data_IF_461819366127
#
_entry.id   IF_461819366127
#
_cell.length_a   1.000
_cell.length_b   1.000
_cell.length_c   1.000
_cell.angle_alpha   90.00
_cell.angle_beta   90.00
_cell.angle_gamma   90.00
#
_symmetry.space_group_name_H-M   'P 1'
#
loop_
_entity.id
_entity.type
_entity.pdbx_description
1 polymer ?
#
# COMPACT_ATOMS: atom_id res chain seq x y z
N UNK A 1 29.13 13.21 -9.38
CA UNK A 1 27.60 13.05 -9.96
C UNK A 1 26.88 11.95 -8.91
N UNK A 2 26.01 12.40 -8.21
CA UNK A 2 25.27 11.57 -7.50
C UNK A 2 24.52 10.49 -7.64
N UNK A 3 24.56 9.00 -7.74
CA UNK A 3 23.90 8.25 -8.46
C UNK A 3 22.99 7.73 -6.49
N UNK A 4 21.42 7.85 -7.34
CA UNK A 4 20.61 8.15 -5.92
C UNK A 4 20.21 6.61 -5.88
N UNK A 5 20.84 5.80 -6.33
CA UNK A 5 20.68 4.15 -6.07
C UNK A 5 21.22 3.03 -4.81
N UNK A 6 22.28 4.67 -4.57
CA UNK A 6 23.68 3.96 -3.14
C UNK A 6 23.29 3.79 -1.93
N UNK A 7 21.95 3.85 -1.59
CA UNK A 7 21.37 4.16 0.16
C UNK A 7 21.43 2.97 0.98
N UNK A 8 22.12 2.01 0.31
CA UNK A 8 22.33 0.80 0.87
C UNK A 8 23.70 0.25 1.01
N UNK A 9 24.99 1.00 0.64
CA UNK A 9 26.14 0.82 1.03
C UNK A 9 27.18 0.94 1.93
N UNK A 10 26.85 1.61 2.88
CA UNK A 10 27.16 2.41 4.41
C UNK A 10 26.88 2.60 5.32
N UNK A 11 26.40 1.91 6.36
CA UNK A 11 26.00 1.90 7.67
C UNK A 11 26.51 3.44 8.22
N UNK A 12 26.04 4.25 8.50
CA UNK A 12 26.75 5.21 9.54
C UNK A 12 27.49 4.93 10.38
N UNK A 13 28.24 5.67 10.90
CA UNK A 13 29.28 5.11 12.07
C UNK A 13 28.80 5.04 13.63
N UNK A 14 27.16 6.09 13.12
CA UNK A 14 26.78 5.97 14.87
C UNK A 14 25.30 4.94 14.48
N UNK A 15 24.98 4.28 14.10
CA UNK A 15 24.10 2.78 13.84
C UNK A 15 23.22 3.25 13.61
N UNK A 16 22.91 4.91 13.61
CA UNK A 16 21.72 5.06 13.22
C UNK A 16 20.98 4.88 11.56
N UNK A 17 20.65 3.81 11.51
CA UNK A 17 19.91 3.86 10.09
C UNK A 17 18.86 5.11 9.99
N UNK A 18 18.68 5.45 8.74
CA UNK A 18 17.60 6.15 8.93
C UNK A 18 16.85 5.49 9.58
N UNK A 19 16.01 5.97 10.69
CA UNK A 19 14.89 5.69 11.06
C UNK A 19 13.75 6.14 10.06
N UNK A 20 13.07 4.91 9.06
CA UNK A 20 12.29 4.33 8.61
C UNK A 20 11.08 4.56 9.81
N UNK A 21 10.63 5.79 9.66
CA UNK A 21 9.66 6.17 10.79
C UNK A 21 9.01 4.87 10.90
N UNK A 22 9.24 4.07 12.88
CA UNK A 22 8.34 2.85 13.18
C UNK A 22 7.14 3.00 12.45
N UNK A 23 6.52 4.10 12.55
CA UNK A 23 5.20 3.73 11.55
C UNK A 23 4.90 3.13 10.55
N UNK A 24 6.11 4.00 9.57
CA UNK A 24 5.73 3.56 8.40
C UNK A 24 5.84 2.12 7.97
N UNK A 25 7.16 1.23 8.91
CA UNK A 25 7.45 -0.17 9.16
C UNK A 25 6.44 -0.62 9.81
N UNK A 26 5.20 -0.42 10.44
CA UNK A 26 4.24 -1.21 11.03
C UNK A 26 3.44 -1.14 9.99
N UNK A 27 2.91 0.23 9.13
CA UNK A 27 1.86 0.72 7.90
C UNK A 27 1.92 -0.38 6.75
N UNK A 28 3.71 -0.43 6.38
CA UNK A 28 4.03 -1.42 5.38
C UNK A 28 3.93 -2.65 5.37
N UNK A 29 4.02 -3.51 6.70
CA UNK A 29 3.66 -4.76 6.75
C UNK A 29 2.28 -5.45 7.28
N UNK A 30 1.61 -3.92 7.55
CA UNK A 30 0.40 -4.17 7.11
C UNK A 30 0.10 -4.68 6.30
N UNK A 31 0.09 -3.18 5.06
CA UNK A 31 -0.45 -4.02 3.40
C UNK A 31 0.36 -5.33 2.84
N UNK A 32 1.08 -5.36 3.41
CA UNK A 32 1.58 -7.03 2.97
C UNK A 32 0.75 -7.97 3.65
N UNK A 33 0.64 -7.69 4.92
CA UNK A 33 -0.75 -8.99 5.30
C UNK A 33 -1.86 -8.88 4.55
N UNK A 34 -2.69 -7.26 4.24
CA UNK A 34 -4.10 -7.74 4.09
C UNK A 34 -4.34 -7.95 2.15
N UNK A 35 -2.78 -8.02 1.41
CA UNK A 35 -2.61 -8.20 0.28
C UNK A 35 -2.15 -9.83 0.32
N UNK A 36 -1.60 -10.46 1.36
CA UNK A 36 -1.46 -11.57 1.53
C UNK A 36 -1.93 -12.70 1.11
N UNK A 37 -1.88 -13.82 0.50
CA UNK A 37 -2.65 -15.17 -0.11
C UNK A 37 -3.45 -15.25 1.27
N UNK A 38 -2.62 -15.69 2.08
CA UNK A 38 -3.22 -15.97 3.57
C UNK A 38 -4.71 -15.17 3.55
N UNK A 39 -4.38 -13.95 3.84
CA UNK A 39 -5.66 -12.95 3.59
C UNK A 39 -6.68 -12.98 3.04
N UNK A 40 -6.43 -12.75 1.98
CA UNK A 40 -7.35 -12.61 0.66
C UNK A 40 -7.97 -14.03 0.24
N UNK A 41 -7.55 -15.20 0.91
CA UNK A 41 -8.54 -16.00 0.65
C UNK A 41 -9.95 -16.10 1.71
N UNK A 42 -9.51 -15.29 2.74
CA UNK A 42 -10.44 -15.32 3.96
C UNK A 42 -11.44 -13.65 3.88
N UNK A 43 -10.61 -13.01 3.64
CA UNK A 43 -10.86 -11.57 4.07
C UNK A 43 -11.86 -11.10 2.66
N UNK A 44 -13.31 -11.74 2.47
CA UNK A 44 -14.34 -11.32 1.71
C UNK A 44 -14.40 -9.79 1.57
N UNK A 45 -14.08 -9.24 2.56
CA UNK A 45 -14.68 -7.13 2.39
C UNK A 45 -13.60 -6.89 2.00
N UNK A 46 -11.91 -6.80 1.95
CA UNK A 46 -11.06 -6.69 0.89
C UNK A 46 -11.42 -7.08 -0.62
N UNK A 47 -12.18 -7.96 -0.74
CA UNK A 47 -12.39 -8.52 -2.18
C UNK A 47 -13.68 -8.17 -2.69
N UNK A 48 -14.44 -7.75 -1.68
CA UNK A 48 -15.67 -6.76 -2.00
C UNK A 48 -15.25 -5.60 -2.50
N UNK A 49 -14.41 -5.36 -2.11
CA UNK A 49 -13.72 -3.34 -2.52
C UNK A 49 -13.25 -3.43 -3.49
N UNK A 50 -12.47 -4.45 -3.96
CA UNK A 50 -12.35 -4.43 -5.63
C UNK A 50 -12.94 -4.75 -6.88
N UNK A 51 -12.28 -3.73 -7.30
CA UNK A 51 -12.59 -3.32 -8.96
C UNK A 51 -12.90 -4.53 -10.03
N UNK A 52 -13.19 -4.66 -11.12
CA UNK A 52 -13.16 -4.93 -12.07
C UNK A 52 -11.44 -5.91 -12.66
N UNK A 53 -10.46 -4.89 -12.07
CA UNK A 53 -9.26 -4.83 -12.18
C UNK A 53 -8.62 -4.92 -10.85
N UNK A 54 -8.89 -5.45 -10.17
CA UNK A 54 -8.28 -6.03 -8.42
C UNK A 54 -8.02 -4.51 -7.82
N UNK A 55 -8.28 -3.42 -8.10
CA UNK A 55 -7.83 -2.21 -7.62
C UNK A 55 -8.82 -1.83 -6.38
N UNK A 56 -7.96 -1.93 -5.09
CA UNK A 56 -9.00 -1.07 -3.83
C UNK A 56 -8.96 0.45 -3.95
N UNK A 57 -9.69 1.12 -3.56
CA UNK A 57 -9.18 2.66 -3.04
C UNK A 57 -8.69 2.66 -1.61
N UNK A 58 -7.38 3.58 -1.66
CA UNK A 58 -6.74 3.35 -0.82
C UNK A 58 -7.24 4.17 0.75
N UNK A 59 -8.27 4.96 0.53
CA UNK A 59 -9.29 5.26 1.19
C UNK A 59 -10.06 4.13 2.22
N UNK A 60 -10.74 3.29 1.43
CA UNK A 60 -11.24 2.27 2.15
C UNK A 60 -9.80 1.16 3.10
N UNK A 61 -8.93 1.06 2.56
CA UNK A 61 -8.03 0.69 3.49
C UNK A 61 -7.52 1.25 4.57
N UNK A 62 -7.41 3.06 3.98
CA UNK A 62 -7.35 4.07 5.62
C UNK A 62 -8.42 3.75 6.82
N UNK A 63 -9.98 3.30 6.12
CA UNK A 63 -10.74 3.10 7.10
C UNK A 63 -10.43 1.80 7.66
N UNK A 64 -9.73 1.10 7.61
CA UNK A 64 -9.30 -0.30 8.32
C UNK A 64 -9.16 0.09 9.40
N UNK A 65 -9.68 -0.26 10.73
CA UNK A 65 -9.28 -0.34 12.08
C UNK A 65 -7.76 -0.23 12.21
N UNK A 66 -7.51 -1.47 12.31
CA UNK A 66 -5.92 -1.72 12.61
C UNK A 66 -5.51 -0.46 12.04
N UNK A 67 -5.57 -0.09 10.28
CA UNK A 67 -4.53 0.45 9.50
C UNK A 67 -4.74 1.81 10.15
N UNK A 68 -6.42 2.88 10.72
CA UNK A 68 -6.54 3.53 11.17
C UNK A 68 -5.79 3.89 12.16
N UNK A 69 -5.40 2.61 13.15
CA UNK A 69 -4.67 3.27 14.54
C UNK A 69 -3.02 3.53 14.01
N UNK A 70 -2.67 2.51 12.91
CA UNK A 70 -1.62 3.13 12.79
C UNK A 70 -0.73 3.64 11.81
N UNK A 71 -1.89 4.49 11.02
CA UNK A 71 -1.68 5.54 9.84
C UNK A 71 -2.19 6.90 10.64
N UNK A 72 -2.94 6.42 11.89
CA UNK A 72 -3.73 7.95 12.46
C UNK A 72 -4.71 8.76 11.51
N UNK A 73 -4.96 7.69 10.30
CA UNK A 73 -6.13 8.10 9.36
C UNK A 73 -5.17 9.29 8.63
N UNK A 74 -4.15 9.29 8.19
CA UNK A 74 -3.25 9.84 7.21
C UNK A 74 -3.21 9.00 6.26
N UNK A 75 -3.89 9.34 5.48
CA UNK A 75 -3.69 8.72 3.47
C UNK A 75 -1.91 8.89 3.29
N UNK A 76 -1.58 9.90 3.14
CA UNK A 76 0.57 10.38 2.83
C UNK A 76 0.71 9.12 3.55
N UNK A 77 0.56 8.53 4.45
CA UNK A 77 1.45 7.80 5.18
C UNK A 77 1.60 5.89 4.32
N UNK A 78 0.01 5.68 4.27
CA UNK A 78 -0.20 4.92 3.31
C UNK A 78 0.58 4.65 1.54
N UNK A 79 0.82 6.16 1.38
CA UNK A 79 1.07 6.77 -0.38
C UNK A 79 2.09 6.06 -0.19
N UNK A 80 3.06 6.49 1.11
CA UNK A 80 4.59 5.91 1.21
C UNK A 80 4.80 4.57 1.51
N UNK A 81 3.77 4.14 2.29
CA UNK A 81 3.96 2.84 2.63
C UNK A 81 4.47 2.01 1.29
N UNK A 82 3.29 2.30 0.35
CA UNK A 82 2.99 1.24 -0.84
C UNK A 82 4.50 1.56 -1.65
N UNK A 83 5.11 2.40 -1.72
CA UNK A 83 6.44 2.60 -2.26
C UNK A 83 7.16 1.27 -1.91
N UNK A 84 7.33 1.03 -0.63
CA UNK A 84 8.23 -0.23 0.22
C UNK A 84 7.79 -1.82 -0.12
N UNK A 85 6.67 -1.35 -0.91
CA UNK A 85 5.84 -2.85 -1.32
C UNK A 85 5.76 -3.16 -2.48
N UNK A 86 6.71 -3.37 -3.37
CA UNK A 86 6.71 -4.03 -4.51
C UNK A 86 5.67 -5.11 -5.27
N UNK A 87 5.23 -5.42 -4.22
CA UNK A 87 4.46 -6.44 -4.81
C UNK A 87 3.07 -5.89 -5.48
N UNK A 88 2.55 -4.71 -4.30
CA UNK A 88 1.57 -3.46 -5.16
C UNK A 88 1.83 -2.86 -5.82
N UNK A 89 0.64 -2.14 -6.74
CA UNK A 89 0.64 -1.45 -7.48
C UNK A 89 -0.29 -0.44 -7.08
N UNK A 90 0.33 1.22 -7.43
CA UNK A 90 -0.97 2.50 -7.20
C UNK A 90 -0.81 3.31 -8.16
N UNK A 91 -2.11 3.67 -8.19
CA UNK A 91 -2.74 4.61 -9.25
C UNK A 91 -3.07 5.32 -8.68
N UNK A 92 -3.25 6.25 -9.70
CA UNK A 92 -4.56 7.75 -9.02
C UNK A 92 -5.61 7.80 -10.25
N UNK A 93 -6.52 7.25 -9.21
CA UNK A 93 -7.96 7.56 -9.76
C UNK A 93 -8.28 9.53 -10.03
N UNK A 94 -8.82 9.35 -11.32
CA UNK A 94 -9.00 10.75 -11.89
C UNK A 94 -10.57 10.46 -12.38
N UNK A 95 -11.33 11.55 -12.04
CA UNK A 95 -12.82 11.85 -12.67
C UNK A 95 -12.27 12.58 -14.15
N UNK A 96 -13.67 12.38 -14.77
CA UNK A 96 -13.80 12.38 -15.93
C UNK A 96 -13.55 13.83 -16.44
N UNK A 97 -13.74 14.74 -15.71
CA UNK A 97 -13.19 16.00 -15.30
C UNK A 97 -11.42 16.61 -14.73
N UNK A 98 -11.04 15.35 -14.99
CA UNK A 98 -9.81 15.45 -14.72
C UNK A 98 -9.40 16.02 -13.18
N UNK A 99 -10.21 15.90 -12.15
CA UNK A 99 -10.27 16.24 -10.68
C UNK A 99 -9.44 14.68 -10.11
N UNK A 100 -8.50 14.94 -9.36
CA UNK A 100 -8.29 13.50 -8.57
C UNK A 100 -8.72 13.06 -7.43
N UNK A 101 -9.45 11.91 -7.80
CA UNK A 101 -10.49 11.35 -6.54
C UNK A 101 -9.87 10.71 -5.22
N UNK A 102 -8.83 9.67 -5.57
CA UNK A 102 -7.52 9.61 -4.71
C UNK A 102 -6.64 8.47 -5.36
N UNK A 103 -6.05 7.48 -4.41
CA UNK A 103 -5.01 6.87 -4.92
C UNK A 103 -5.78 5.37 -4.82
N UNK A 104 -5.55 4.63 -5.50
CA UNK A 104 -6.03 3.13 -5.25
C UNK A 104 -4.45 1.94 -5.70
N UNK A 105 -4.89 0.98 -5.36
CA UNK A 105 -3.98 0.28 -5.30
C UNK A 105 -4.82 -1.46 -4.95
N UNK A 106 -3.62 -1.98 -5.94
CA UNK A 106 -3.87 -3.60 -6.45
C UNK A 106 -2.31 -4.45 -6.15
N UNK A 107 -2.62 -5.84 -5.89
CA UNK A 107 -1.57 -6.98 -6.40
C UNK A 107 -1.25 -6.53 -7.52
N UNK A 108 0.32 -6.55 -7.77
CA UNK A 108 0.87 -6.76 -9.44
C UNK A 108 0.72 -7.71 -10.22
N UNK A 109 1.08 -9.45 -9.71
CA UNK A 109 0.50 -10.01 -9.81
C UNK A 109 -1.07 -10.97 -9.51
N UNK A 110 -1.35 -11.99 -10.02
CA UNK A 110 -1.92 -12.88 -9.51
C UNK A 110 -3.62 -12.06 -8.96
N UNK A 111 -4.17 -10.74 -9.06
CA UNK A 111 -5.27 -9.59 -9.18
C UNK A 111 -6.12 -10.74 -9.15
N UNK A 112 -5.91 -11.04 -10.62
CA UNK A 112 -7.54 -11.45 -11.52
C UNK A 112 -7.89 -13.04 -10.81
N UNK A 113 -7.24 -13.28 -10.00
CA UNK A 113 -7.58 -14.91 -8.90
C UNK A 113 -8.73 -14.20 -8.11
N UNK A 114 -8.37 -13.08 -7.26
CA UNK A 114 -8.92 -12.17 -6.11
C UNK A 114 -10.26 -11.45 -6.21
N UNK A 115 -10.54 -11.05 -7.59
CA UNK A 115 -11.85 -10.50 -7.78
C UNK A 115 -13.01 -11.06 -7.82
N UNK A 116 -13.84 -10.49 -7.52
CA UNK A 116 -15.17 -11.28 -7.76
C UNK A 116 -15.49 -11.21 -9.10
N UNK A 117 -16.11 -12.61 -9.80
CA UNK A 117 -16.97 -12.37 -10.82
C UNK A 117 -17.86 -11.55 -11.18
N UNK A 118 -18.54 -10.87 -11.37
CA UNK A 118 -19.67 -10.47 -11.37
C UNK A 118 -20.93 -10.78 -11.84
#
# INVERSE_FOLDING_TARGET
MFNPYNAYAFPPPNGQFPVIDERLGYVTNQLRYYFSLENLLKDMYLRKNMDSEGYVLLGVINDFHRMKSLSGGALVVLQEAVKYVPELEMVWDREEDGILVGAKIRLREQWENWVIPS
#
